data_IF_053532252863
#
_entry.id   IF_053532252863
#
_cell.length_a   1.000
_cell.length_b   1.000
_cell.length_c   1.000
_cell.angle_alpha   90.00
_cell.angle_beta   90.00
_cell.angle_gamma   90.00
#
_symmetry.space_group_name_H-M   'P 1'
#
loop_
_entity.id
_entity.type
_entity.pdbx_description
1 polymer ?
#
# COMPACT_ATOMS: atom_id res chain seq x y z
N UNK A 1 28.80 -10.66 -3.56
CA UNK A 1 27.42 -11.54 -3.72
C UNK A 1 26.64 -11.67 -4.75
N UNK A 2 26.89 -12.59 -5.17
CA UNK A 2 25.49 -12.42 -6.58
C UNK A 2 24.08 -12.32 -6.00
N UNK A 3 23.15 -11.48 -6.04
CA UNK A 3 21.95 -11.55 -5.72
C UNK A 3 20.82 -12.46 -6.62
N UNK A 4 20.79 -13.74 -6.17
CA UNK A 4 19.58 -14.29 -6.83
C UNK A 4 18.82 -13.64 -7.60
N UNK A 5 18.50 -14.04 -8.98
CA UNK A 5 17.41 -13.56 -9.48
C UNK A 5 15.91 -13.62 -9.10
N UNK A 6 15.48 -14.71 -8.46
CA UNK A 6 14.41 -14.77 -7.41
C UNK A 6 14.75 -13.63 -6.52
N UNK A 7 15.73 -14.04 -5.53
CA UNK A 7 15.97 -12.99 -4.14
C UNK A 7 15.81 -11.40 -5.04
N UNK A 8 16.03 -11.21 -5.75
CA UNK A 8 16.00 -9.66 -6.43
C UNK A 8 14.57 -9.56 -6.56
N UNK A 9 13.99 -9.84 -7.12
CA UNK A 9 12.41 -9.73 -7.48
C UNK A 9 11.57 -10.10 -6.15
N UNK A 10 11.68 -10.98 -5.77
CA UNK A 10 11.17 -10.59 -4.03
C UNK A 10 11.47 -9.68 -3.58
N UNK A 11 12.37 -8.99 -3.41
CA UNK A 11 12.82 -7.71 -2.59
C UNK A 11 11.96 -6.63 -3.26
N UNK A 12 12.24 -6.66 -4.62
CA UNK A 12 11.66 -5.88 -5.55
C UNK A 12 10.36 -5.86 -5.39
N UNK A 13 9.83 -6.76 -5.42
CA UNK A 13 7.82 -6.87 -5.19
C UNK A 13 7.78 -6.16 -3.89
N UNK A 14 8.21 -6.52 -2.56
CA UNK A 14 8.20 -6.25 -1.32
C UNK A 14 8.15 -4.42 -0.84
N UNK A 15 9.42 -4.03 -1.73
CA UNK A 15 9.71 -2.80 -1.81
C UNK A 15 8.35 -1.91 -2.42
N UNK A 16 8.25 -2.39 -4.20
CA UNK A 16 7.09 -1.78 -4.36
C UNK A 16 6.05 -1.66 -3.72
N UNK A 17 5.31 -3.16 -3.29
CA UNK A 17 4.18 -3.12 -2.52
C UNK A 17 3.98 -2.00 -0.85
N UNK A 18 5.06 -1.93 -0.74
CA UNK A 18 5.05 -1.02 0.59
C UNK A 18 4.57 0.35 -0.17
N UNK A 19 5.81 1.10 -1.10
CA UNK A 19 5.50 2.63 -1.78
C UNK A 19 4.12 2.27 -1.83
N UNK A 20 3.93 1.35 -3.09
CA UNK A 20 1.94 1.87 -3.22
C UNK A 20 1.70 1.77 -2.36
N UNK A 21 1.50 1.22 -1.13
CA UNK A 21 0.29 0.89 -0.46
C UNK A 21 0.54 2.52 0.91
N UNK A 22 2.13 3.32 0.62
CA UNK A 22 2.33 4.32 1.57
C UNK A 22 1.31 5.52 0.57
N UNK A 23 1.84 5.42 -0.54
CA UNK A 23 1.08 5.94 -1.99
C UNK A 23 -0.15 6.60 -1.78
N UNK A 24 -1.00 5.14 -1.71
CA UNK A 24 -2.39 5.29 -1.75
C UNK A 24 -3.20 5.86 0.02
N UNK A 25 -2.41 5.75 1.19
CA UNK A 25 -2.43 5.95 2.00
C UNK A 25 -2.66 7.64 1.91
N UNK A 26 -1.70 8.19 1.63
CA UNK A 26 -0.83 9.31 1.36
C UNK A 26 -2.22 9.88 0.70
N UNK A 27 -2.89 9.63 -0.19
CA UNK A 27 -3.84 9.87 -0.74
C UNK A 27 -5.21 9.72 -0.38
N UNK A 28 -5.55 8.93 0.69
CA UNK A 28 -6.60 8.88 1.25
C UNK A 28 -6.60 10.20 2.19
N UNK A 29 -5.33 10.26 2.87
CA UNK A 29 -5.47 11.28 4.37
C UNK A 29 -5.27 12.66 3.31
N UNK A 30 -4.76 12.94 2.50
CA UNK A 30 -4.51 14.27 2.14
C UNK A 30 -6.33 14.54 1.36
N UNK A 31 -7.19 13.57 1.38
CA UNK A 31 -8.50 13.74 0.27
C UNK A 31 -9.03 13.39 1.39
N UNK A 32 -9.05 12.95 2.21
CA UNK A 32 -9.90 12.31 3.37
C UNK A 32 -10.17 12.72 4.78
N UNK A 33 -8.63 13.47 5.01
CA UNK A 33 -8.22 14.27 6.55
C UNK A 33 -9.44 15.06 6.91
N UNK A 34 -9.80 15.70 7.70
CA UNK A 34 -10.87 16.82 8.05
C UNK A 34 -9.82 17.83 8.48
N UNK A 35 -9.73 18.85 7.87
CA UNK A 35 -8.83 20.02 8.03
C UNK A 35 -8.91 20.89 9.61
N UNK A 36 -7.56 20.25 10.33
CA UNK A 36 -7.72 20.64 11.71
C UNK A 36 -7.88 22.04 12.06
N UNK A 37 -9.03 22.32 12.50
CA UNK A 37 -9.76 23.84 12.80
C UNK A 37 -8.28 24.31 13.82
N UNK A 38 -7.41 25.19 13.03
CA UNK A 38 -6.23 25.14 14.13
C UNK A 38 -6.50 26.33 15.59
N UNK A 39 -7.43 26.03 15.82
CA UNK A 39 -7.97 26.42 17.07
C UNK A 39 -7.58 25.48 18.43
N UNK A 40 -7.50 24.33 17.94
CA UNK A 40 -6.90 23.09 18.81
C UNK A 40 -5.52 22.93 18.61
N UNK A 41 -4.99 23.06 19.95
CA UNK A 41 -3.38 22.96 20.10
C UNK A 41 -3.68 21.26 20.69
N UNK A 42 -3.54 20.30 19.62
CA UNK A 42 -2.84 19.21 20.07
C UNK A 42 -3.48 18.10 20.57
N UNK A 43 -4.48 17.90 20.41
CA UNK A 43 -5.21 16.56 21.42
C UNK A 43 -6.64 16.24 20.96
N UNK A 44 -6.75 16.60 19.69
CA UNK A 44 -7.75 15.52 19.08
C UNK A 44 -6.98 14.89 17.87
N UNK A 45 -6.88 13.45 18.03
CA UNK A 45 -6.36 12.47 16.89
C UNK A 45 -7.10 12.90 15.31
N UNK A 46 -6.42 12.89 14.42
CA UNK A 46 -6.59 13.36 13.28
C UNK A 46 -7.74 12.71 12.38
N UNK A 47 -9.06 13.37 12.91
CA UNK A 47 -10.21 12.55 12.36
C UNK A 47 -10.45 12.59 10.77
N UNK A 48 -10.63 11.35 9.53
CA UNK A 48 -11.04 11.11 8.43
C UNK A 48 -12.59 11.38 8.78
N UNK A 49 -13.45 12.27 7.89
CA UNK A 49 -13.99 12.66 6.95
C UNK A 49 -14.75 11.22 7.09
N UNK A 50 -16.15 11.11 7.30
CA UNK A 50 -16.84 9.89 7.15
C UNK A 50 -16.76 8.79 5.77
N UNK A 51 -16.32 9.03 4.58
CA UNK A 51 -15.95 8.47 3.70
C UNK A 51 -14.42 8.03 3.90
N UNK A 52 -13.91 8.57 4.35
CA UNK A 52 -12.57 8.19 4.78
C UNK A 52 -11.86 6.59 5.20
N UNK A 53 -13.18 6.41 6.05
CA UNK A 53 -12.94 5.24 6.46
C UNK A 53 -13.19 3.89 5.28
N UNK A 54 -14.07 4.09 4.43
CA UNK A 54 -14.61 3.60 3.70
C UNK A 54 -13.38 3.94 2.44
N UNK A 55 -12.53 4.42 2.19
CA UNK A 55 -11.74 4.93 1.03
C UNK A 55 -10.74 4.06 1.97
N UNK A 56 -10.22 3.77 3.35
CA UNK A 56 -9.23 3.02 3.68
C UNK A 56 -9.23 1.09 3.58
N UNK A 57 -10.45 1.00 3.70
CA UNK A 57 -10.86 -0.10 3.38
C UNK A 57 -10.58 -0.61 2.19
N UNK A 58 -10.84 0.22 0.75
CA UNK A 58 -10.73 0.08 -0.46
C UNK A 58 -9.20 -0.19 -0.76
N UNK A 59 -8.44 1.10 0.04
CA UNK A 59 -7.13 0.82 -0.52
C UNK A 59 -5.99 -0.36 0.40
N UNK A 60 -6.77 -1.32 1.25
CA UNK A 60 -6.25 -2.33 1.48
C UNK A 60 -6.88 -3.60 1.21
N UNK A 61 -8.27 -3.36 -0.02
CA UNK A 61 -8.64 -4.39 -0.70
C UNK A 61 -7.52 -4.48 -1.60
N UNK A 62 -7.55 -2.93 -2.36
CA UNK A 62 -6.69 -3.07 -3.42
C UNK A 62 -5.28 -3.75 -3.26
N UNK A 63 -5.04 -3.49 -2.26
CA UNK A 63 -3.18 -3.71 -2.04
C UNK A 63 -3.41 -5.65 -1.91
N UNK A 64 -4.32 -6.20 -0.97
CA UNK A 64 -4.67 -7.83 -1.44
C UNK A 64 -4.67 -7.90 -2.44
N UNK A 65 -5.30 -7.26 -3.93
CA UNK A 65 -5.60 -7.49 -4.87
C UNK A 65 -4.28 -7.65 -5.88
N UNK A 66 -3.41 -6.36 -5.58
CA UNK A 66 -2.07 -6.45 -6.15
C UNK A 66 -1.00 -7.24 -5.37
N UNK A 67 -1.37 -7.72 -4.12
CA UNK A 67 -0.37 -9.43 -3.76
C UNK A 67 -0.31 -10.06 -4.41
N UNK A 68 -2.00 -10.12 -4.30
CA UNK A 68 -2.39 -11.63 -5.32
C UNK A 68 -1.79 -11.37 -6.76
N UNK A 69 -1.80 -10.68 -7.23
CA UNK A 69 -1.04 -10.62 -8.32
C UNK A 69 -0.02 -10.55 -9.00
N UNK A 70 0.82 -10.24 -7.93
CA UNK A 70 1.98 -10.01 -7.60
C UNK A 70 2.52 -11.69 -7.81
N UNK A 71 2.24 -12.37 -6.45
CA UNK A 71 2.05 -13.49 -6.05
C UNK A 71 2.03 -14.75 -7.63
N UNK A 72 0.77 -14.59 -8.42
CA UNK A 72 0.50 -15.10 -9.60
C UNK A 72 1.30 -14.97 -10.26
N UNK A 73 1.86 -13.56 -10.59
CA UNK A 73 2.79 -13.40 -12.02
C UNK A 73 4.63 -14.16 -11.00
N UNK A 74 4.74 -13.98 -10.08
CA UNK A 74 6.04 -14.64 -10.08
C UNK A 74 5.85 -16.22 -9.74
N UNK A 75 4.75 -16.74 -9.50
CA UNK A 75 4.29 -17.92 -9.27
C UNK A 75 4.59 -18.42 -11.45
N UNK A 76 3.85 -17.60 -12.27
CA UNK A 76 4.49 -17.76 -13.11
C UNK A 76 5.68 -18.26 -13.61
N UNK A 77 6.43 -17.02 -13.61
CA UNK A 77 7.52 -16.95 -14.17
C UNK A 77 8.92 -18.07 -13.15
N UNK A 78 8.55 -18.89 -12.41
CA UNK A 78 8.72 -20.26 -11.36
C UNK A 78 8.78 -21.13 -12.95
N UNK A 79 7.53 -21.10 -13.37
CA UNK A 79 7.45 -22.23 -14.19
C UNK A 79 8.11 -22.24 -15.52
N UNK A 80 9.04 -21.87 -15.90
CA UNK A 80 10.04 -21.48 -17.25
C UNK A 80 11.19 -21.93 -16.70
N UNK A 81 11.54 -22.48 -16.06
CA UNK A 81 12.76 -23.54 -15.12
C UNK A 81 11.96 -25.11 -15.18
N UNK A 82 12.24 -25.69 -16.61
CA UNK A 82 12.56 -26.89 -16.48
C UNK A 82 13.62 -27.15 -17.69
#
# INVERSE_FOLDING_TARGET
MEIDRKLAAELGVSVVAVVVFIGAASVVSSNYAVPGDGATNGSASPVLQPGGGLAMVGVIGLFVVVMAVAGLIMYRADFDEE
#
